data_IF_517035221045
#
_entry.id   IF_517035221045
#
_cell.length_a   1.000
_cell.length_b   1.000
_cell.length_c   1.000
_cell.angle_alpha   90.00
_cell.angle_beta   90.00
_cell.angle_gamma   90.00
#
_symmetry.space_group_name_H-M   'P 1'
#
loop_
_entity.id
_entity.type
_entity.pdbx_description
1 polymer ?
#
# COMPACT_ATOMS: atom_id res chain seq x y z
N UNK A 1 -33.26 -6.52 5.53
CA UNK A 1 -32.48 -5.11 4.88
C UNK A 1 -33.48 -3.55 5.45
N UNK A 2 -34.61 -3.58 5.58
CA UNK A 2 -35.42 -2.37 6.00
C UNK A 2 -35.07 -1.70 7.14
N UNK A 3 -35.37 -2.44 8.12
CA UNK A 3 -34.29 -2.07 9.60
C UNK A 3 -33.24 -1.16 9.57
N UNK A 4 -31.99 -1.63 9.04
CA UNK A 4 -30.77 -1.38 9.13
C UNK A 4 -30.63 0.50 8.47
N UNK A 5 -31.70 0.46 6.98
CA UNK A 5 -31.53 1.87 6.00
C UNK A 5 -32.05 2.71 6.68
N UNK A 6 -33.56 2.00 7.89
CA UNK A 6 -33.80 3.34 8.88
C UNK A 6 -32.62 4.01 10.19
N UNK A 7 -32.24 2.67 10.30
CA UNK A 7 -31.19 3.35 11.49
C UNK A 7 -30.09 4.23 11.19
N UNK A 8 -29.51 4.18 9.63
CA UNK A 8 -28.50 4.86 8.89
C UNK A 8 -29.45 6.04 9.32
N UNK A 9 -30.96 6.44 8.55
CA UNK A 9 -31.09 7.52 8.42
C UNK A 9 -31.41 8.15 9.84
N UNK A 10 -32.15 7.36 10.91
CA UNK A 10 -32.37 8.16 12.35
C UNK A 10 -30.58 9.06 12.66
N UNK A 11 -29.78 7.92 12.35
CA UNK A 11 -28.31 8.77 12.69
C UNK A 11 -27.88 9.76 12.16
N UNK A 12 -28.55 9.81 10.82
CA UNK A 12 -28.57 10.75 9.49
C UNK A 12 -29.44 12.22 10.45
N UNK A 13 -30.44 12.23 10.69
CA UNK A 13 -31.29 13.03 11.30
C UNK A 13 -31.16 13.91 12.42
N UNK A 14 -30.44 12.87 13.48
CA UNK A 14 -30.08 12.90 15.02
C UNK A 14 -28.75 13.35 15.32
N UNK A 15 -27.75 13.40 14.54
CA UNK A 15 -26.36 13.64 14.75
C UNK A 15 -25.92 15.21 14.77
N UNK A 16 -24.99 15.98 15.47
CA UNK A 16 -25.20 17.23 14.87
C UNK A 16 -23.80 17.19 14.18
N UNK A 17 -23.66 18.04 12.85
CA UNK A 17 -22.15 18.12 11.97
C UNK A 17 -21.09 18.24 12.77
N UNK A 18 -20.24 17.47 12.33
CA UNK A 18 -18.50 17.61 12.93
C UNK A 18 -17.83 19.12 12.97
N UNK A 19 -18.21 19.79 12.04
CA UNK A 19 -17.88 21.42 12.17
C UNK A 19 -18.82 22.09 13.40
N UNK A 20 -19.31 21.19 14.06
CA UNK A 20 -19.67 21.48 15.41
C UNK A 20 -19.11 20.88 16.87
N UNK A 21 -18.37 20.13 16.38
CA UNK A 21 -17.90 19.37 17.42
C UNK A 21 -18.03 17.20 17.28
N UNK A 22 -19.20 17.36 16.38
CA UNK A 22 -19.94 15.94 17.16
C UNK A 22 -18.62 14.98 16.46
N UNK A 23 -18.80 13.97 16.97
CA UNK A 23 -18.18 12.43 16.20
C UNK A 23 -18.92 12.54 14.96
N UNK A 24 -17.91 11.74 13.71
CA UNK A 24 -18.76 11.28 12.79
C UNK A 24 -18.69 9.60 12.89
N UNK A 25 -20.02 9.19 12.89
CA UNK A 25 -20.59 7.72 13.30
C UNK A 25 -20.33 6.96 11.47
N UNK A 26 -19.74 5.92 11.89
CA UNK A 26 -19.18 5.39 10.46
C UNK A 26 -20.82 4.19 9.79
N UNK A 27 -20.96 5.11 8.83
CA UNK A 27 -21.92 4.38 8.06
C UNK A 27 -21.73 2.78 7.37
N UNK A 28 -22.64 2.20 7.59
CA UNK A 28 -22.23 0.77 6.20
C UNK A 28 -22.52 0.76 5.32
N UNK A 29 -21.49 0.75 4.27
CA UNK A 29 -21.64 0.37 2.45
C UNK A 29 -22.52 -0.45 2.27
N UNK A 30 -23.58 -0.17 1.70
CA UNK A 30 -24.51 -1.32 1.11
C UNK A 30 -24.05 -1.15 -0.20
N UNK A 31 -24.24 -2.18 -0.88
CA UNK A 31 -23.81 -2.31 -2.06
C UNK A 31 -24.44 -1.88 -3.17
N UNK A 32 -24.40 -1.29 -4.38
CA UNK A 32 -24.79 -0.96 -5.27
C UNK A 32 -24.92 -1.68 -6.22
N UNK A 33 -26.58 -2.55 -6.17
CA UNK A 33 -26.76 -3.09 -7.60
C UNK A 33 -28.59 -3.61 -7.27
N UNK A 34 -29.02 -2.40 -7.09
CA UNK A 34 -30.36 -1.65 -7.38
C UNK A 34 -30.69 -0.94 -8.09
N UNK A 35 -31.17 -0.68 -8.94
CA UNK A 35 -31.79 0.81 -9.74
C UNK A 35 -33.43 1.50 -9.32
N UNK A 36 -33.67 2.04 -9.34
CA UNK A 36 -34.22 3.10 -8.47
C UNK A 36 -34.30 3.35 -6.65
N UNK A 37 -34.61 3.86 -5.52
CA UNK A 37 -35.54 5.63 -6.73
C UNK A 37 -35.31 6.39 -5.11
N UNK A 38 -35.69 7.92 -6.07
CA UNK A 38 -35.72 9.08 -4.69
C UNK A 38 -34.51 9.69 -4.68
N UNK A 39 -33.92 10.71 -5.17
CA UNK A 39 -33.37 12.36 -4.66
C UNK A 39 -34.38 12.73 -3.48
N UNK A 40 -33.60 12.65 -2.50
CA UNK A 40 -34.31 13.81 -1.22
C UNK A 40 -33.22 14.52 -1.19
N UNK A 41 -33.90 15.85 -0.85
CA UNK A 41 -33.12 17.01 -1.05
C UNK A 41 -32.38 17.04 0.52
N UNK A 42 -31.11 18.34 0.57
CA UNK A 42 -30.79 18.25 1.80
C UNK A 42 -31.36 18.98 2.36
N UNK A 43 -32.08 18.92 3.40
CA UNK A 43 -32.73 19.81 4.72
C UNK A 43 -31.65 20.19 5.70
N UNK A 44 -31.16 21.41 5.68
CA UNK A 44 -30.36 22.59 6.75
C UNK A 44 -31.38 22.89 8.16
N UNK A 45 -31.58 22.29 9.16
CA UNK A 45 -32.30 22.59 10.41
C UNK A 45 -31.81 23.93 10.41
N UNK A 46 -32.35 24.79 10.44
CA UNK A 46 -31.65 26.55 10.41
C UNK A 46 -31.81 26.61 12.34
N UNK A 47 -30.69 26.99 13.03
CA UNK A 47 -30.30 27.09 14.53
C UNK A 47 -30.46 28.26 15.46
N UNK A 48 -31.59 29.10 14.81
CA UNK A 48 -31.50 30.28 15.80
C UNK A 48 -33.23 30.38 15.60
N UNK A 49 -33.59 30.59 16.97
CA UNK A 49 -34.73 31.14 17.28
C UNK A 49 -35.69 30.90 18.42
N UNK A 50 -35.10 30.20 19.54
CA UNK A 50 -35.67 29.25 20.45
C UNK A 50 -34.82 29.16 21.99
N UNK A 51 -34.64 30.65 22.10
CA UNK A 51 -33.22 31.09 23.50
C UNK A 51 -33.97 32.76 23.05
N UNK A 52 -34.91 32.69 24.28
CA UNK A 52 -35.40 34.14 25.09
C UNK A 52 -37.04 33.89 25.54
N UNK A 53 -37.00 34.14 26.82
CA UNK A 53 -38.76 34.28 27.57
C UNK A 53 -38.49 33.70 29.11
N UNK A 54 -38.48 34.88 30.10
CA UNK A 54 -37.89 34.82 31.34
C UNK A 54 -39.29 34.82 32.10
N UNK A 55 -39.15 33.80 33.09
CA UNK A 55 -40.00 33.91 34.37
C UNK A 55 -41.24 34.77 34.80
N UNK A 56 -42.22 34.36 35.22
CA UNK A 56 -42.44 34.66 36.76
C UNK A 56 -42.55 33.00 37.69
N UNK A 57 -42.48 33.02 38.39
CA UNK A 57 -42.33 32.07 39.80
C UNK A 57 -43.85 32.02 39.81
N UNK A 58 -44.61 30.82 40.32
CA UNK A 58 -44.43 29.65 41.74
C UNK A 58 -45.72 28.36 41.24
N UNK A 59 -45.04 27.33 41.15
CA UNK A 59 -44.28 26.28 42.33
C UNK A 59 -44.66 24.73 41.59
N UNK A 60 -44.02 23.74 41.34
CA UNK A 60 -42.82 23.36 42.60
C UNK A 60 -42.32 22.10 41.55
N UNK A 61 -41.35 21.08 41.63
CA UNK A 61 -40.41 21.52 42.03
C UNK A 61 -39.06 20.75 40.94
N UNK A 62 -37.79 21.23 40.48
CA UNK A 62 -36.62 21.04 40.67
C UNK A 62 -36.23 19.55 40.83
N UNK A 63 -34.94 19.40 40.34
CA UNK A 63 -33.74 20.22 38.99
C UNK A 63 -33.06 18.81 38.87
N UNK A 64 -32.37 18.52 38.00
CA UNK A 64 -31.85 17.85 36.94
C UNK A 64 -30.22 17.03 36.61
N UNK A 65 -29.97 16.03 36.36
CA UNK A 65 -28.77 15.38 35.73
C UNK A 65 -27.87 14.03 35.94
N UNK A 66 -28.07 13.35 34.38
CA UNK A 66 -26.51 13.34 33.61
C UNK A 66 -25.63 11.81 34.22
N UNK A 67 -25.25 11.40 33.12
CA UNK A 67 -24.10 10.35 33.14
C UNK A 67 -24.05 8.71 34.07
N UNK A 68 -22.94 7.80 33.79
CA UNK A 68 -22.61 7.31 33.00
C UNK A 68 -22.40 5.47 33.36
N UNK A 69 -21.63 4.72 33.04
CA UNK A 69 -21.59 3.87 32.62
C UNK A 69 -21.08 2.34 33.07
N UNK A 70 -22.00 1.21 33.09
CA UNK A 70 -20.83 -0.55 33.20
C UNK A 70 -20.89 -1.71 33.68
N UNK A 71 -21.41 -2.75 33.29
CA UNK A 71 -22.14 -3.69 34.07
C UNK A 71 -20.79 -4.87 34.69
N UNK A 72 -20.74 -5.78 35.42
CA UNK A 72 -22.16 -7.05 35.32
C UNK A 72 -22.10 -7.64 36.65
N UNK A 73 -23.34 -8.34 36.57
CA UNK A 73 -23.57 -9.41 38.07
C UNK A 73 -25.10 -10.36 37.81
N UNK A 74 -25.08 -11.25 37.06
CA UNK A 74 -26.24 -11.97 37.25
C UNK A 74 -27.66 -11.64 37.27
N UNK A 75 -28.34 -11.74 36.05
CA UNK A 75 -29.52 -12.33 35.97
C UNK A 75 -30.84 -11.16 36.35
N UNK A 76 -31.92 -11.31 36.13
CA UNK A 76 -32.56 -11.04 34.94
C UNK A 76 -34.03 -9.64 35.77
N UNK A 77 -34.29 -8.22 34.83
CA UNK A 77 -35.30 -7.83 35.44
C UNK A 77 -35.68 -7.06 36.57
N UNK A 78 -35.35 -5.92 37.07
CA UNK A 78 -36.01 -5.31 37.44
C UNK A 78 -36.25 -4.42 38.96
N UNK A 79 -35.22 -4.13 39.96
CA UNK A 79 -35.30 -3.10 41.10
C UNK A 79 -35.74 -1.80 40.36
N UNK A 80 -36.62 -1.14 40.74
CA UNK A 80 -36.58 0.25 40.77
C UNK A 80 -36.35 1.42 41.54
N UNK A 81 -35.55 1.20 42.47
CA UNK A 81 -34.37 1.83 43.01
C UNK A 81 -33.14 2.45 42.82
N UNK A 82 -33.08 3.39 42.69
CA UNK A 82 -31.92 4.39 41.85
C UNK A 82 -30.50 4.39 42.87
N UNK A 83 -30.20 3.51 43.31
CA UNK A 83 -28.98 3.32 44.53
C UNK A 83 -27.88 2.64 44.36
N UNK A 84 -27.27 3.44 42.96
CA UNK A 84 -25.88 3.47 42.71
C UNK A 84 -25.39 4.49 41.73
N UNK A 85 -25.53 5.98 41.68
CA UNK A 85 -24.77 6.78 40.77
C UNK A 85 -22.91 6.82 41.38
N UNK A 86 -22.69 7.53 40.37
CA UNK A 86 -20.52 7.80 40.36
C UNK A 86 -20.30 8.62 41.10
N UNK A 87 -20.46 8.43 42.24
CA UNK A 87 -19.43 9.67 43.46
C UNK A 87 -18.14 9.11 43.96
N UNK A 88 -17.69 7.77 43.73
CA UNK A 88 -16.52 7.12 44.34
C UNK A 88 -15.27 7.15 43.90
N UNK A 89 -15.12 7.33 42.63
CA UNK A 89 -13.99 7.58 41.78
C UNK A 89 -12.93 8.18 42.25
N UNK A 90 -12.89 9.60 42.26
CA UNK A 90 -12.45 10.65 42.77
C UNK A 90 -11.29 10.19 44.50
N UNK A 91 -12.11 10.08 45.20
CA UNK A 91 -11.65 9.77 46.54
C UNK A 91 -10.77 8.62 46.82
N UNK A 92 -11.15 7.38 45.48
CA UNK A 92 -9.96 6.53 45.26
C UNK A 92 -8.33 6.93 45.06
N UNK A 93 -8.26 7.78 44.32
CA UNK A 93 -7.68 8.24 42.88
C UNK A 93 -6.54 9.71 44.51
N UNK A 94 -7.05 10.21 45.54
CA UNK A 94 -6.63 10.90 46.61
C UNK A 94 -6.10 10.07 47.68
N UNK A 95 -6.76 8.90 48.29
CA UNK A 95 -6.12 8.02 48.57
C UNK A 95 -5.15 7.08 48.31
N UNK A 96 -4.90 6.65 46.74
CA UNK A 96 -3.89 6.05 46.24
C UNK A 96 -2.46 6.84 46.07
N UNK A 97 -2.73 8.46 46.23
CA UNK A 97 -1.51 9.42 46.29
C UNK A 97 -0.89 9.40 48.04
N UNK A 98 -2.23 9.79 48.93
CA UNK A 98 -1.86 9.69 50.06
C UNK A 98 -0.61 8.29 50.46
N UNK A 99 -1.76 7.10 50.15
CA UNK A 99 -0.70 5.68 50.56
C UNK A 99 0.57 5.81 49.55
N UNK A 100 1.09 6.48 48.78
CA UNK A 100 2.29 6.87 47.96
C UNK A 100 2.92 7.80 49.14
N UNK A 101 2.85 8.31 49.95
CA UNK A 101 3.46 9.18 50.97
C UNK A 101 3.82 8.93 51.83
N UNK A 102 3.41 7.35 52.08
CA UNK A 102 4.19 6.91 53.11
C UNK A 102 5.72 6.01 53.14
N UNK A 103 6.67 6.62 53.66
CA UNK A 103 7.71 6.15 53.80
C UNK A 103 7.86 4.51 53.65
N UNK A 104 8.90 3.93 52.86
CA UNK A 104 8.94 2.25 52.43
C UNK A 104 9.02 1.77 54.08
N UNK A 105 8.80 0.56 54.22
CA UNK A 105 8.45 -0.39 55.55
C UNK A 105 10.56 -0.63 55.69
N UNK A 106 11.24 -0.29 56.57
CA UNK A 106 12.37 -0.83 56.60
C UNK A 106 12.07 -1.70 58.10
N UNK A 107 12.11 -3.40 57.77
CA UNK A 107 11.63 -4.19 59.06
C UNK A 107 12.87 -4.81 58.93
N UNK A 108 13.96 -3.92 59.31
CA UNK A 108 15.41 -4.42 60.19
C UNK A 108 14.95 -4.68 61.62
N UNK A 109 14.89 -5.78 62.26
CA UNK A 109 14.44 -6.28 63.31
C UNK A 109 15.34 -7.43 64.10
N UNK A 110 16.17 -7.37 64.61
CA UNK A 110 17.23 -7.85 65.28
C UNK A 110 16.40 -8.74 66.44
N UNK A 111 16.88 -10.07 66.02
CA UNK A 111 16.18 -10.88 67.34
C UNK A 111 16.96 -11.44 68.16
N UNK A 112 16.74 -10.72 69.65
CA UNK A 112 17.53 -10.31 70.40
C UNK A 112 16.96 -12.04 71.54
N UNK A 113 17.64 -12.93 71.37
CA UNK A 113 17.44 -14.13 72.23
C UNK A 113 17.62 -13.60 73.52
N UNK A 114 17.22 -13.66 74.89
CA UNK A 114 17.31 -13.42 75.88
C UNK A 114 18.11 -14.35 76.69
N UNK A 115 19.42 -13.74 76.76
CA UNK A 115 20.12 -14.73 78.07
C UNK A 115 19.89 -14.21 79.41
N UNK A 116 18.88 -15.17 79.78
CA UNK A 116 19.38 -15.60 81.45
C UNK A 116 18.49 -16.85 81.87
N UNK A 117 19.34 -17.67 82.16
CA UNK A 117 19.43 -18.82 82.61
C UNK A 117 18.49 -19.77 83.13
N UNK A 118 19.26 -20.53 82.41
CA UNK A 118 19.33 -22.05 82.98
C UNK A 118 18.28 -22.86 83.82
N UNK A 119 17.88 -23.99 82.95
CA UNK A 119 18.06 -25.37 84.03
C UNK A 119 17.28 -26.95 82.83
N UNK A 120 18.07 -27.55 83.01
CA UNK A 120 17.89 -29.34 83.08
C UNK A 120 17.17 -29.46 81.62
N UNK A 121 17.83 -30.81 81.19
CA UNK A 121 17.19 -32.15 80.82
C UNK A 121 16.56 -32.12 79.09
N UNK A 122 17.68 -33.27 78.93
CA UNK A 122 17.67 -33.87 77.27
C UNK A 122 16.44 -34.76 77.49
N UNK A 123 15.59 -34.34 76.51
CA UNK A 123 14.53 -35.32 76.06
C UNK A 123 13.83 -35.12 75.12
N UNK A 124 15.04 -35.77 74.04
CA UNK A 124 14.21 -35.54 72.63
C UNK A 124 12.78 -35.96 72.35
N UNK A 125 11.86 -35.06 72.74
CA UNK A 125 10.18 -35.42 71.93
C UNK A 125 10.73 -34.86 70.57
N UNK A 126 10.60 -35.91 69.66
CA UNK A 126 9.80 -36.39 68.35
C UNK A 126 8.82 -35.66 68.45
N UNK A 127 8.31 -34.37 68.52
CA UNK A 127 6.99 -33.86 68.29
C UNK A 127 7.08 -34.13 66.52
N UNK A 128 6.42 -35.39 66.12
CA UNK A 128 5.42 -35.69 64.85
C UNK A 128 5.28 -34.31 64.49
N UNK A 129 5.31 -33.58 63.38
CA UNK A 129 5.04 -32.51 62.76
C UNK A 129 3.91 -32.48 62.56
N UNK A 130 3.24 -32.62 63.18
CA UNK A 130 1.04 -32.82 63.28
C UNK A 130 0.96 -31.44 62.50
N UNK A 131 0.77 -31.22 60.93
CA UNK A 131 0.54 -30.47 59.97
C UNK A 131 -1.13 -30.66 59.92
N UNK A 132 -1.37 -29.00 60.48
CA UNK A 132 -2.75 -28.89 60.80
C UNK A 132 -3.56 -29.53 60.35
N UNK A 133 -4.90 -30.28 60.59
CA UNK A 133 -5.84 -31.43 60.05
C UNK A 133 -6.61 -30.64 58.66
N UNK A 134 -6.82 -29.37 58.73
CA UNK A 134 -7.52 -28.64 57.51
C UNK A 134 -6.19 -28.57 56.28
N UNK A 135 -4.92 -28.46 56.93
CA UNK A 135 -3.69 -28.78 55.83
C UNK A 135 -3.82 -29.97 54.77
N UNK A 136 -3.71 -31.31 55.84
CA UNK A 136 -3.65 -31.89 55.17
C UNK A 136 -4.82 -32.81 54.67
N UNK A 137 -6.40 -32.11 55.07
CA UNK A 137 -7.31 -32.47 54.19
C UNK A 137 -7.17 -31.54 52.59
N UNK A 138 -7.01 -29.89 53.37
CA UNK A 138 -7.06 -29.54 51.76
C UNK A 138 -5.98 -29.82 50.53
N UNK A 139 -4.54 -30.83 50.96
CA UNK A 139 -3.61 -31.45 50.24
C UNK A 139 -4.25 -32.64 49.69
N UNK A 140 -4.83 -32.90 50.47
CA UNK A 140 -5.51 -34.35 50.04
C UNK A 140 -6.67 -34.07 48.83
N UNK A 141 -7.56 -32.72 49.22
CA UNK A 141 -8.42 -33.20 48.52
C UNK A 141 -8.16 -31.82 47.06
N UNK A 142 -7.08 -31.30 46.64
CA UNK A 142 -6.18 -31.10 45.36
C UNK A 142 -5.37 -31.97 45.02
N UNK A 143 -4.99 -32.82 45.56
CA UNK A 143 -4.90 -34.48 45.15
C UNK A 143 -5.89 -35.05 44.18
N UNK A 144 -6.64 -35.21 44.68
CA UNK A 144 -7.71 -36.35 44.17
C UNK A 144 -8.46 -35.14 43.14
N UNK A 145 -8.74 -34.08 43.56
CA UNK A 145 -9.29 -33.33 42.29
C UNK A 145 -8.26 -33.32 40.63
N UNK A 146 -7.14 -32.64 41.23
CA UNK A 146 -6.05 -32.91 40.25
C UNK A 146 -6.31 -34.63 39.86
N UNK A 147 -6.24 -35.58 40.22
CA UNK A 147 -6.54 -36.81 39.80
C UNK A 147 -8.13 -37.58 38.97
N UNK A 148 -8.79 -36.53 39.51
CA UNK A 148 -10.52 -36.00 38.71
C UNK A 148 -10.45 -35.61 37.49
N UNK A 149 -9.78 -34.78 37.49
CA UNK A 149 -9.61 -34.05 36.37
C UNK A 149 -8.72 -34.62 35.62
N UNK A 150 -7.47 -35.33 35.30
CA UNK A 150 -6.86 -36.33 34.79
C UNK A 150 -8.15 -37.36 33.90
N UNK A 151 -8.48 -38.00 35.33
CA UNK A 151 -9.51 -39.35 34.55
C UNK A 151 -10.26 -38.35 33.39
N UNK A 152 -10.67 -37.68 33.93
CA UNK A 152 -12.16 -36.65 32.87
C UNK A 152 -11.56 -36.49 31.74
N UNK A 153 -10.29 -35.94 31.62
CA UNK A 153 -9.92 -35.20 30.75
C UNK A 153 -9.31 -36.52 29.49
N UNK A 154 -9.01 -37.50 30.58
CA UNK A 154 -8.81 -39.02 29.26
C UNK A 154 -10.19 -39.54 28.92
N UNK A 155 -11.55 -38.92 29.20
CA UNK A 155 -12.86 -39.67 28.66
C UNK A 155 -13.26 -38.74 27.50
N UNK A 156 -13.69 -39.48 27.21
CA UNK A 156 -14.76 -38.55 25.83
C UNK A 156 -15.03 -37.54 25.87
N UNK A 157 -15.01 -36.77 24.75
CA UNK A 157 -15.62 -34.98 24.98
C UNK A 157 -17.29 -35.24 25.18
N UNK A 158 -17.89 -36.52 24.58
CA UNK A 158 -19.34 -36.29 24.88
C UNK A 158 -19.31 -36.69 26.68
N UNK A 159 -18.46 -37.20 27.38
CA UNK A 159 -18.39 -37.34 28.30
C UNK A 159 -18.55 -36.43 29.30
N UNK A 160 -16.95 -35.34 29.06
CA UNK A 160 -16.89 -34.29 29.63
C UNK A 160 -17.44 -33.09 29.26
N UNK A 161 -18.29 -33.70 28.14
CA UNK A 161 -19.55 -31.91 27.83
C UNK A 161 -20.82 -32.57 28.56
N UNK A 162 -21.28 -33.81 29.02
CA UNK A 162 -22.48 -34.13 29.53
C UNK A 162 -23.24 -34.12 28.68
N UNK A 163 -23.29 -34.87 27.35
CA UNK A 163 -23.82 -35.14 26.48
C UNK A 163 -24.80 -35.96 26.09
N UNK A 164 -25.83 -36.19 25.52
CA UNK A 164 -26.54 -37.59 25.94
C UNK A 164 -25.40 -38.66 25.19
N UNK A 165 -25.86 -39.67 25.96
CA UNK A 165 -25.09 -40.59 24.86
C UNK A 165 -26.01 -41.87 25.06
N UNK A 166 -25.64 -43.27 24.06
CA UNK A 166 -26.82 -44.45 23.49
C UNK A 166 -26.63 -45.04 24.42
N UNK A 167 -28.01 -45.48 24.77
CA UNK A 167 -28.10 -46.48 25.95
C UNK A 167 -27.76 -48.05 25.36
N UNK A 168 -27.33 -48.46 24.34
CA UNK A 168 -27.08 -49.78 23.69
C UNK A 168 -26.05 -49.27 22.30
N UNK A 169 -24.91 -49.74 22.14
CA UNK A 169 -23.92 -50.04 21.05
C UNK A 169 -24.60 -50.79 19.56
N UNK A 170 -24.62 -50.34 18.14
CA UNK A 170 -25.54 -50.73 17.05
C UNK A 170 -24.51 -51.23 16.32
N UNK A 171 -23.83 -52.63 16.72
CA UNK A 171 -22.52 -52.55 15.27
C UNK A 171 -22.62 -52.99 14.70
N UNK A 172 -24.03 -52.84 13.78
CA UNK A 172 -24.56 -52.58 12.23
C UNK A 172 -23.64 -51.76 11.71
N UNK A 173 -23.32 -50.32 12.40
CA UNK A 173 -22.71 -48.90 11.57
C UNK A 173 -20.79 -49.50 11.81
N UNK A 174 -20.49 -50.07 12.48
CA UNK A 174 -19.48 -50.55 12.41
C UNK A 174 -18.69 -51.28 11.68
N UNK A 175 -19.14 -52.05 11.10
CA UNK A 175 -18.99 -53.20 10.18
C UNK A 175 -17.66 -53.08 9.39
N UNK A 176 -16.86 -53.92 8.91
CA UNK A 176 -15.65 -53.77 8.10
C UNK A 176 -16.56 -53.92 6.67
N UNK A 177 -15.78 -52.81 5.51
CA UNK A 177 -16.32 -52.99 4.31
C UNK A 177 -14.70 -53.84 3.93
N UNK A 178 -15.12 -54.58 2.55
CA UNK A 178 -14.11 -54.91 1.97
C UNK A 178 -12.73 -53.30 0.99
N UNK A 179 -11.62 -53.84 1.34
CA UNK A 179 -10.58 -52.65 1.33
C UNK A 179 -10.64 -52.78 -0.52
N UNK A 180 -10.69 -51.74 -1.00
CA UNK A 180 -10.09 -51.45 -2.36
C UNK A 180 -8.92 -50.72 -2.93
N UNK A 181 -9.21 -49.20 -2.06
CA UNK A 181 -8.37 -48.48 -1.39
C UNK A 181 -7.55 -48.54 0.05
N UNK A 182 -6.49 -47.63 -0.18
CA UNK A 182 -5.64 -47.39 1.35
C UNK A 182 -6.79 -46.47 2.04
N UNK A 183 -7.48 -45.55 1.81
CA UNK A 183 -8.42 -44.79 2.43
C UNK A 183 -9.62 -45.80 2.79
N UNK A 184 -9.72 -46.70 2.46
CA UNK A 184 -10.93 -47.79 2.66
C UNK A 184 -10.19 -48.45 3.82
N UNK A 185 -9.02 -48.62 4.16
CA UNK A 185 -8.45 -49.25 5.06
C UNK A 185 -7.96 -48.47 6.39
N UNK A 186 -7.80 -47.59 6.14
CA UNK A 186 -7.90 -45.90 7.23
C UNK A 186 -9.34 -45.84 7.43
N UNK A 187 -10.45 -45.73 6.54
CA UNK A 187 -11.75 -45.74 7.46
C UNK A 187 -12.10 -47.23 8.03
N UNK A 188 -11.69 -47.96 7.84
CA UNK A 188 -11.79 -49.47 8.75
C UNK A 188 -11.31 -49.45 10.08
N UNK A 189 -10.04 -48.21 9.44
CA UNK A 189 -9.28 -48.48 11.57
C UNK A 189 -10.06 -47.53 12.37
N UNK A 190 -10.34 -46.20 11.77
CA UNK A 190 -11.40 -44.94 12.35
C UNK A 190 -12.82 -45.88 12.83
N UNK A 191 -13.58 -46.63 12.25
CA UNK A 191 -14.59 -47.51 12.47
C UNK A 191 -14.65 -48.50 14.01
N UNK A 192 -13.26 -49.22 13.60
CA UNK A 192 -12.81 -49.88 15.00
C UNK A 192 -12.80 -48.94 16.41
N UNK A 193 -11.97 -47.87 16.13
CA UNK A 193 -11.70 -47.04 17.59
C UNK A 193 -12.61 -45.89 18.13
N UNK A 194 -13.57 -45.59 17.11
CA UNK A 194 -14.42 -45.47 17.10
C UNK A 194 -16.31 -46.36 18.26
N UNK A 195 -15.66 -47.68 17.64
CA UNK A 195 -16.02 -48.75 18.34
C UNK A 195 -15.66 -49.15 19.69
N UNK A 196 -14.34 -48.90 19.90
CA UNK A 196 -13.95 -48.71 21.44
C UNK A 196 -14.19 -47.88 22.08
N UNK A 197 -14.26 -46.40 21.78
CA UNK A 197 -14.85 -44.91 22.39
C UNK A 197 -15.82 -45.52 23.21
N UNK A 198 -16.92 -45.47 22.13
CA UNK A 198 -18.54 -45.77 22.62
C UNK A 198 -18.68 -47.00 23.56
N UNK A 199 -17.64 -47.78 22.95
CA UNK A 199 -17.88 -49.45 24.11
C UNK A 199 -17.64 -48.58 25.68
N UNK A 200 -16.78 -48.20 26.00
CA UNK A 200 -15.87 -47.24 26.93
C UNK A 200 -17.42 -46.58 27.53
N UNK A 201 -17.55 -45.32 26.72
CA UNK A 201 -18.85 -44.29 27.16
C UNK A 201 -20.07 -45.25 28.03
N UNK A 202 -20.04 -46.21 27.23
CA UNK A 202 -21.82 -47.26 27.52
C UNK A 202 -21.51 -48.03 28.45
N UNK A 203 -20.44 -48.85 28.61
CA UNK A 203 -20.46 -50.02 29.66
C UNK A 203 -19.04 -49.97 30.13
N UNK A 204 -18.59 -48.37 30.56
CA UNK A 204 -17.53 -48.24 31.41
C UNK A 204 -16.30 -48.88 31.71
N UNK A 205 -15.90 -49.92 30.47
CA UNK A 205 -14.95 -50.81 30.07
C UNK A 205 -13.98 -50.26 29.67
N UNK A 206 -12.52 -50.24 30.07
CA UNK A 206 -11.41 -49.34 29.81
C UNK A 206 -10.88 -50.28 28.51
N UNK A 207 -10.97 -49.77 27.86
CA UNK A 207 -9.87 -50.14 26.36
C UNK A 207 -8.53 -50.81 26.98
N UNK A 208 -8.18 -52.06 25.48
CA UNK A 208 -7.48 -52.75 26.32
C UNK A 208 -5.70 -51.88 26.22
N UNK A 209 -5.91 -51.03 25.21
CA UNK A 209 -4.34 -50.09 25.06
C UNK A 209 -4.79 -49.15 25.72
N UNK A 210 -4.19 -48.78 26.96
CA UNK A 210 -4.40 -47.37 27.87
C UNK A 210 -3.09 -46.64 27.42
N UNK A 211 -3.08 -45.66 26.98
CA UNK A 211 -2.24 -44.92 26.81
C UNK A 211 -1.94 -43.45 27.51
N UNK A 212 -0.84 -43.39 28.04
CA UNK A 212 -0.66 -42.08 29.24
C UNK A 212 -1.08 -40.73 28.22
N UNK A 213 -1.31 -39.71 29.32
CA UNK A 213 -1.54 -38.48 28.75
C UNK A 213 -0.67 -37.93 28.11
N UNK A 214 0.44 -37.79 28.25
CA UNK A 214 2.34 -37.38 27.48
C UNK A 214 1.90 -37.91 26.28
N UNK A 215 1.74 -39.40 26.08
CA UNK A 215 1.74 -40.10 24.80
C UNK A 215 1.00 -39.69 23.79
N UNK A 216 -0.27 -39.82 24.32
CA UNK A 216 -1.94 -38.69 23.82
C UNK A 216 -1.40 -37.70 23.22
N UNK A 217 -0.57 -36.56 23.84
CA UNK A 217 -0.40 -35.23 23.82
C UNK A 217 0.99 -35.26 22.63
N UNK A 218 1.86 -35.58 22.79
CA UNK A 218 2.66 -36.17 21.60
C UNK A 218 2.11 -36.58 20.40
N UNK A 219 1.65 -38.00 20.55
CA UNK A 219 0.78 -37.96 19.41
C UNK A 219 -0.21 -36.65 18.64
N UNK A 220 -0.84 -35.97 19.37
CA UNK A 220 -1.63 -35.33 18.85
C UNK A 220 -0.91 -34.06 18.32
N UNK A 221 0.30 -33.89 18.51
CA UNK A 221 1.09 -32.75 18.01
C UNK A 221 1.91 -32.95 16.81
N UNK A 222 2.27 -34.28 16.40
CA UNK A 222 2.75 -35.07 15.54
C UNK A 222 1.55 -35.51 14.48
N UNK A 223 0.45 -35.60 14.72
CA UNK A 223 -0.95 -35.53 14.02
C UNK A 223 -1.24 -34.23 13.15
N UNK A 224 -1.41 -32.87 14.37
CA UNK A 224 -1.51 -31.88 13.75
C UNK A 224 -0.21 -31.33 12.46
N UNK A 225 1.17 -31.88 12.63
CA UNK A 225 2.49 -31.53 11.68
C UNK A 225 2.16 -31.68 10.92
N UNK A 226 1.46 -33.28 10.77
CA UNK A 226 0.97 -34.05 9.48
C UNK A 226 0.05 -33.35 8.50
N UNK A 227 -1.15 -33.07 9.66
CA UNK A 227 -2.33 -32.65 8.88
C UNK A 227 -1.45 -30.91 8.43
N UNK A 228 -0.81 -30.30 8.79
CA UNK A 228 -0.08 -29.24 8.11
C UNK A 228 0.71 -29.28 7.09
N UNK A 229 1.14 -30.40 7.20
CA UNK A 229 2.59 -31.07 5.77
C UNK A 229 1.62 -31.16 5.03
N UNK A 230 0.58 -31.83 4.64
CA UNK A 230 -0.31 -31.77 3.86
C UNK A 230 -0.82 -30.46 3.59
N UNK A 231 0.23 -29.76 2.60
CA UNK A 231 0.14 -28.02 2.67
C UNK A 231 -0.99 -27.78 2.23
N UNK A 232 -0.98 -26.33 2.30
CA UNK A 232 -2.12 -24.48 1.94
C UNK A 232 -2.49 -25.79 0.59
N UNK A 233 -3.97 -25.81 1.06
CA UNK A 233 -5.24 -26.51 0.11
C UNK A 233 -5.65 -25.05 -0.99
N UNK A 234 -4.83 -25.13 -1.93
CA UNK A 234 -4.89 -24.01 -2.89
C UNK A 234 -6.67 -23.92 -3.32
N UNK A 235 -6.98 -23.83 -2.29
CA UNK A 235 -8.98 -23.05 -2.96
C UNK A 235 -8.91 -23.41 -4.47
N UNK A 236 -8.74 -22.10 -4.94
CA UNK A 236 -8.33 -21.69 -6.48
C UNK A 236 -8.10 -22.87 -7.57
N UNK A 237 -6.40 -23.39 -7.11
CA UNK A 237 -6.42 -25.04 -8.05
C UNK A 237 -7.53 -25.93 -7.81
N UNK A 238 -8.27 -25.81 -7.09
CA UNK A 238 -9.23 -27.00 -6.52
C UNK A 238 -10.04 -26.84 -7.53
N UNK A 239 -10.78 -25.72 -7.06
CA UNK A 239 -11.83 -25.19 -7.82
C UNK A 239 -11.74 -24.99 -9.10
N UNK A 240 -10.54 -24.49 -9.93
CA UNK A 240 -10.36 -24.59 -11.31
C UNK A 240 -9.89 -26.40 -11.76
N UNK A 241 -9.46 -26.64 -11.10
CA UNK A 241 -9.78 -28.53 -11.50
C UNK A 241 -11.01 -28.76 -11.12
N UNK A 242 -11.73 -28.49 -10.49
CA UNK A 242 -13.44 -29.32 -10.59
C UNK A 242 -13.94 -28.85 -11.50
N UNK A 243 -14.13 -27.54 -11.99
CA UNK A 243 -14.26 -26.78 -13.25
C UNK A 243 -14.22 -26.85 -13.75
N UNK A 244 -12.92 -26.83 -14.40
CA UNK A 244 -12.38 -28.00 -15.72
C UNK A 244 -13.06 -29.62 -16.02
N UNK A 245 -13.20 -30.11 -14.67
CA UNK A 245 -13.86 -31.21 -15.05
C UNK A 245 -15.33 -31.32 -15.07
N UNK A 246 -15.49 -30.44 -14.63
CA UNK A 246 -17.52 -30.41 -14.71
C UNK A 246 -17.85 -29.81 -16.09
N UNK A 247 -17.42 -28.36 -16.55
CA UNK A 247 -17.38 -27.28 -17.46
C UNK A 247 -17.63 -28.42 -18.95
N UNK A 248 -16.14 -29.19 -19.18
CA UNK A 248 -16.04 -30.02 -20.06
C UNK A 248 -16.97 -31.40 -20.55
N UNK A 249 -17.69 -31.37 -19.10
CA UNK A 249 -18.88 -32.83 -19.36
C UNK A 249 -20.46 -32.63 -19.26
N UNK A 250 -20.22 -31.54 -18.53
CA UNK A 250 -22.58 -30.70 -18.56
C UNK A 250 -22.70 -30.66 -19.77
N UNK A 251 -23.82 -30.81 -20.28
CA UNK A 251 -24.87 -30.06 -21.20
C UNK A 251 -26.16 -29.93 -20.65
N UNK A 252 -26.88 -29.19 -21.05
CA UNK A 252 -27.74 -28.61 -20.69
C UNK A 252 -29.03 -29.38 -21.55
N UNK A 253 -30.28 -30.33 -20.52
CA UNK A 253 -30.51 -31.65 -21.20
C UNK A 253 -32.03 -31.61 -20.63
N UNK A 254 -33.12 -32.04 -21.21
CA UNK A 254 -34.59 -32.12 -20.45
C UNK A 254 -34.75 -31.02 -19.63
N UNK A 255 -34.01 -29.62 -19.48
CA UNK A 255 -34.29 -28.43 -18.63
C UNK A 255 -33.20 -28.83 -17.19
N UNK A 256 -32.19 -29.63 -17.32
CA UNK A 256 -31.49 -29.84 -16.25
C UNK A 256 -29.94 -29.65 -17.11
N UNK A 257 -28.99 -29.20 -15.97
CA UNK A 257 -27.05 -29.82 -16.45
C UNK A 257 -27.31 -31.29 -16.40
N UNK A 258 -26.75 -32.36 -17.31
CA UNK A 258 -26.56 -33.68 -16.88
C UNK A 258 -25.12 -33.87 -17.82
N UNK A 259 -24.30 -34.96 -17.35
CA UNK A 259 -23.01 -35.28 -17.97
C UNK A 259 -23.63 -36.01 -19.43
N UNK A 260 -22.35 -35.80 -20.42
CA UNK A 260 -22.64 -36.72 -21.94
C UNK A 260 -23.01 -37.94 -21.72
N UNK A 261 -22.54 -38.13 -20.37
CA UNK A 261 -22.65 -40.29 -20.41
C UNK A 261 -23.57 -40.60 -20.08
N UNK A 262 -24.72 -39.55 -19.48
CA UNK A 262 -26.01 -40.08 -18.65
C UNK A 262 -27.02 -39.78 -20.01
N UNK A 263 -26.81 -38.85 -20.86
CA UNK A 263 -27.32 -39.04 -21.75
C UNK A 263 -27.52 -40.23 -23.43
N UNK A 264 -28.66 -40.90 -23.08
CA UNK A 264 -28.52 -42.51 -24.15
C UNK A 264 -27.90 -41.55 -25.66
N UNK A 265 -27.10 -42.79 -26.31
CA UNK A 265 -26.13 -42.37 -26.88
C UNK A 265 -27.05 -42.18 -28.66
N UNK A 266 -28.23 -42.14 -28.41
CA UNK A 266 -28.91 -41.79 -30.24
C UNK A 266 -29.49 -40.16 -29.45
N UNK A 267 -29.40 -39.64 -28.36
CA UNK A 267 -29.67 -38.08 -28.51
C UNK A 267 -28.63 -37.30 -28.10
N UNK A 268 -27.25 -37.89 -27.32
CA UNK A 268 -26.43 -37.17 -27.36
C UNK A 268 -26.00 -35.99 -28.62
N UNK A 269 -25.44 -36.40 -29.66
CA UNK A 269 -25.64 -35.90 -30.94
C UNK A 269 -26.18 -34.77 -31.08
N UNK A 270 -27.87 -34.82 -30.72
CA UNK A 270 -28.88 -33.41 -30.56
C UNK A 270 -28.66 -32.99 -30.03
N UNK A 271 -28.64 -32.91 -28.73
CA UNK A 271 -28.50 -32.48 -27.00
C UNK A 271 -27.24 -31.45 -27.18
N UNK A 272 -26.14 -31.83 -27.68
CA UNK A 272 -24.60 -31.35 -28.08
C UNK A 272 -25.27 -30.34 -29.80
N UNK A 273 -25.72 -30.60 -30.66
CA UNK A 273 -26.13 -29.66 -31.73
C UNK A 273 -26.99 -28.51 -30.89
N UNK A 274 -28.08 -28.74 -30.20
CA UNK A 274 -28.41 -27.39 -29.60
C UNK A 274 -27.97 -26.37 -28.99
N UNK A 275 -26.96 -27.13 -28.26
CA UNK A 275 -25.48 -26.24 -27.19
C UNK A 275 -24.77 -25.37 -28.00
N UNK A 276 -24.16 -25.85 -29.26
CA UNK A 276 -23.66 -25.58 -30.02
C UNK A 276 -24.75 -24.50 -31.11
N UNK A 277 -25.83 -24.58 -31.32
CA UNK A 277 -26.85 -23.34 -32.03
C UNK A 277 -26.68 -22.46 -31.10
N UNK A 278 -26.98 -22.45 -29.62
CA UNK A 278 -26.84 -21.40 -28.51
C UNK A 278 -25.76 -20.63 -28.21
N UNK A 279 -24.61 -21.26 -28.89
CA UNK A 279 -22.87 -20.65 -28.75
C UNK A 279 -23.20 -19.65 -30.22
N UNK A 280 -23.76 -20.18 -31.11
CA UNK A 280 -23.90 -19.87 -32.16
C UNK A 280 -24.57 -18.53 -32.04
N UNK A 281 -25.73 -18.38 -31.68
CA UNK A 281 -26.24 -17.37 -30.99
C UNK A 281 -25.84 -16.22 -30.27
N UNK A 282 -25.58 -17.01 -29.33
CA UNK A 282 -24.82 -15.85 -28.46
C UNK A 282 -22.91 -15.48 -29.17
N UNK A 283 -22.65 -16.20 -30.22
CA UNK A 283 -21.57 -15.41 -30.53
C UNK A 283 -21.99 -14.35 -31.33
N UNK A 284 -22.87 -14.29 -32.45
CA UNK A 284 -23.56 -13.48 -33.36
C UNK A 284 -24.20 -12.51 -32.54
N UNK A 285 -24.88 -12.33 -31.44
CA UNK A 285 -24.96 -11.61 -30.27
C UNK A 285 -23.42 -10.38 -29.87
N UNK A 286 -22.63 -11.33 -29.53
CA UNK A 286 -22.22 -10.76 -28.63
C UNK A 286 -20.85 -9.85 -29.73
N UNK A 287 -20.72 -10.34 -31.18
CA UNK A 287 -20.23 -9.76 -32.23
C UNK A 287 -21.19 -8.54 -32.52
N UNK A 288 -22.11 -8.43 -32.77
CA UNK A 288 -22.70 -7.37 -33.25
C UNK A 288 -22.95 -6.59 -31.83
N UNK A 289 -22.45 -6.44 -30.83
CA UNK A 289 -22.09 -5.70 -29.45
C UNK A 289 -20.56 -5.57 -29.56
N UNK A 290 -19.70 -6.33 -29.85
CA UNK A 290 -18.61 -5.45 -30.20
C UNK A 290 -18.54 -4.67 -31.17
N UNK A 291 -19.23 -5.67 -32.58
CA UNK A 291 -18.93 -4.32 -33.35
C UNK A 291 -19.31 -2.81 -32.95
N UNK A 292 -20.68 -3.00 -32.16
CA UNK A 292 -21.23 -1.19 -31.82
C UNK A 292 -20.02 -0.94 -30.99
N UNK A 293 -19.34 -1.29 -30.10
CA UNK A 293 -18.45 -0.78 -29.45
C UNK A 293 -17.03 -0.71 -29.87
N UNK A 294 -16.54 -0.83 -31.18
CA UNK A 294 -15.48 -0.82 -31.71
C UNK A 294 -16.05 0.30 -32.79
N UNK A 295 -16.88 0.11 -33.44
CA UNK A 295 -17.51 1.52 -34.14
C UNK A 295 -16.96 3.07 -33.15
N UNK A 296 -17.76 2.97 -32.41
CA UNK A 296 -17.31 3.91 -31.41
C UNK A 296 -16.72 4.21 -30.80
N UNK A 297 -15.54 2.97 -30.33
CA UNK A 297 -13.93 3.55 -30.03
C UNK A 297 -13.43 4.26 -30.89
N UNK A 298 -13.78 3.51 -32.51
CA UNK A 298 -13.09 4.19 -33.73
C UNK A 298 -13.38 5.44 -34.37
N UNK A 299 -14.39 5.96 -34.31
CA UNK A 299 -15.08 7.09 -34.16
C UNK A 299 -14.43 8.16 -33.11
N UNK A 300 -14.07 8.02 -32.08
CA UNK A 300 -13.63 8.76 -30.69
C UNK A 300 -12.06 8.90 -31.54
N UNK A 301 -11.29 7.74 -31.74
CA UNK A 301 -9.82 7.10 -31.54
C UNK A 301 -9.26 7.64 -32.77
N UNK A 302 -9.94 7.42 -33.73
CA UNK A 302 -9.17 8.29 -35.21
C UNK A 302 -9.09 9.62 -35.45
N UNK A 303 -9.84 10.58 -34.87
CA UNK A 303 -8.73 11.58 -34.97
C UNK A 303 -7.69 12.14 -33.94
N UNK A 304 -8.04 11.34 -32.98
CA UNK A 304 -6.50 11.15 -32.21
C UNK A 304 -5.84 10.52 -32.99
N UNK A 305 -5.47 9.31 -33.14
CA UNK A 305 -4.84 8.52 -34.03
C UNK A 305 -4.00 9.38 -35.45
N UNK A 306 -4.70 10.01 -35.95
CA UNK A 306 -4.24 11.27 -37.00
C UNK A 306 -3.31 12.58 -36.74
N UNK A 307 -3.55 13.27 -35.36
CA UNK A 307 -2.86 14.02 -34.80
C UNK A 307 -1.74 13.36 -34.21
N UNK A 308 -1.98 12.23 -33.77
CA UNK A 308 -0.62 11.66 -33.36
C UNK A 308 0.38 11.04 -34.41
N UNK A 309 -0.51 10.87 -35.23
CA UNK A 309 0.61 10.49 -37.05
C UNK A 309 1.21 11.80 -37.53
N UNK A 310 0.70 12.82 -37.64
CA UNK A 310 0.80 13.59 -38.00
C UNK A 310 2.04 14.76 -37.10
N UNK A 311 1.46 14.48 -35.70
CA UNK A 311 2.62 14.84 -34.46
C UNK A 311 3.72 14.12 -34.79
N UNK A 312 4.05 13.18 -34.97
CA UNK A 312 5.07 12.00 -35.20
C UNK A 312 5.83 12.37 -36.28
N UNK A 313 5.26 12.78 -37.69
CA UNK A 313 5.81 13.10 -38.55
C UNK A 313 6.64 14.49 -38.57
N UNK A 314 6.34 15.27 -38.02
CA UNK A 314 6.32 16.96 -37.58
C UNK A 314 7.87 16.76 -36.62
N UNK A 315 7.64 16.08 -35.86
CA UNK A 315 9.07 15.66 -34.92
C UNK A 315 9.74 14.90 -35.39
N UNK A 316 9.85 13.78 -36.12
CA UNK A 316 10.78 13.22 -37.10
C UNK A 316 11.19 14.24 -38.17
N UNK A 317 10.59 15.57 -39.10
CA UNK A 317 11.02 16.25 -39.36
C UNK A 317 12.25 17.51 -39.09
N UNK A 318 11.23 17.95 -37.81
CA UNK A 318 12.29 18.66 -37.20
C UNK A 318 13.55 18.21 -36.69
N UNK A 319 13.63 17.04 -35.82
CA UNK A 319 14.43 16.11 -35.35
C UNK A 319 15.65 16.15 -36.86
N UNK A 320 15.16 16.16 -37.88
CA UNK A 320 16.36 15.77 -39.35
C UNK A 320 17.12 17.35 -38.81
N UNK A 321 15.99 18.05 -39.46
CA UNK A 321 16.50 19.91 -40.29
C UNK A 321 17.32 20.49 -38.83
N UNK A 322 16.98 19.89 -37.36
CA UNK A 322 17.76 20.28 -36.14
C UNK A 322 19.17 19.31 -36.33
N UNK A 323 19.27 18.56 -36.62
CA UNK A 323 21.03 17.82 -36.91
C UNK A 323 21.46 18.17 -38.08
N UNK A 324 20.69 18.68 -39.14
CA UNK A 324 21.57 19.47 -40.74
C UNK A 324 21.77 20.97 -40.06
N UNK A 325 21.27 21.57 -39.37
CA UNK A 325 21.60 22.79 -39.07
C UNK A 325 22.72 22.85 -37.82
N UNK A 326 22.55 21.59 -36.48
CA UNK A 326 23.53 21.47 -36.12
C UNK A 326 25.13 20.91 -36.77
N UNK A 327 25.12 20.47 -37.78
CA UNK A 327 26.25 20.34 -38.78
C UNK A 327 26.98 21.64 -39.60
N UNK A 328 25.83 22.13 -40.43
CA UNK A 328 25.83 23.61 -40.84
C UNK A 328 26.87 24.83 -39.25
N UNK A 329 26.21 24.85 -38.32
CA UNK A 329 26.97 25.47 -37.22
C UNK A 329 28.56 25.14 -37.36
N UNK A 330 28.84 24.01 -37.03
CA UNK A 330 30.36 22.76 -36.93
C UNK A 330 30.47 23.00 -38.20
N UNK A 331 30.09 23.15 -39.43
CA UNK A 331 30.87 23.65 -40.96
C UNK A 331 30.87 25.04 -40.90
N UNK A 332 30.09 26.27 -40.41
CA UNK A 332 30.71 27.20 -40.75
C UNK A 332 31.63 27.94 -39.36
N UNK A 333 31.44 27.51 -38.69
CA UNK A 333 32.69 27.39 -37.11
C UNK A 333 33.99 27.23 -37.82
N UNK A 334 34.22 25.87 -38.38
CA UNK A 334 35.58 25.90 -39.14
C UNK A 334 36.21 26.98 -39.96
N UNK A 335 35.12 26.67 -41.04
CA UNK A 335 34.60 27.80 -41.98
C UNK A 335 35.24 29.49 -42.38
N UNK A 336 35.01 29.50 -40.74
CA UNK A 336 35.21 31.15 -40.11
C UNK A 336 36.49 31.20 -40.00
N UNK A 337 36.89 30.04 -38.90
CA UNK A 337 38.54 29.94 -38.68
C UNK A 337 39.54 30.06 -39.88
N UNK A 338 38.95 29.39 -40.60
CA UNK A 338 39.69 29.36 -42.30
C UNK A 338 39.87 30.12 -42.49
N UNK A 339 38.70 31.32 -42.92
CA UNK A 339 38.47 32.60 -43.41
C UNK A 339 39.08 33.78 -42.83
N UNK A 340 39.00 33.67 -42.05
CA UNK A 340 39.88 34.69 -40.80
C UNK A 340 41.55 34.60 -40.77
N UNK A 341 41.88 33.56 -41.05
CA UNK A 341 43.70 33.29 -41.22
C UNK A 341 43.58 33.24 -42.43
N UNK A 342 42.99 32.91 -43.57
CA UNK A 342 43.47 33.41 -44.86
C UNK A 342 43.18 34.91 -45.03
N UNK A 343 42.43 35.77 -44.59
CA UNK A 343 42.12 37.08 -44.36
C UNK A 343 43.18 37.69 -44.13
N UNK A 344 43.69 36.79 -43.03
CA UNK A 344 44.80 38.00 -42.30
C UNK A 344 46.53 37.44 -43.29
N UNK A 345 46.54 36.70 -43.93
CA UNK A 345 47.53 36.36 -44.71
C UNK A 345 47.50 37.19 -45.81
N UNK A 346 46.13 37.39 -46.64
CA UNK A 346 45.69 37.91 -47.20
C UNK A 346 46.23 39.57 -47.41
N UNK A 347 45.96 40.11 -45.87
CA UNK A 347 46.71 41.37 -45.74
C UNK A 347 47.69 41.88 -45.17
N UNK A 348 48.89 40.27 -44.32
CA UNK A 348 50.43 40.40 -44.18
C UNK A 348 51.15 40.59 -45.13
N UNK A 349 50.00 39.75 -46.69
CA UNK A 349 50.63 39.87 -48.00
C UNK A 349 50.47 41.50 -49.09
N UNK A 350 49.56 41.19 -48.83
CA UNK A 350 49.20 43.33 -49.51
C UNK A 350 50.03 44.38 -48.58
N UNK A 351 50.32 44.19 -47.56
CA UNK A 351 50.91 44.99 -46.55
C UNK A 351 52.13 44.74 -46.62
N UNK A 352 53.23 43.84 -47.04
CA UNK A 352 54.13 43.66 -47.80
C UNK A 352 54.81 44.29 -48.94
N UNK A 353 53.40 44.19 -50.25
CA UNK A 353 53.60 44.81 -51.75
C UNK A 353 53.41 46.11 -51.41
N UNK A 354 52.75 46.76 -50.63
CA UNK A 354 52.36 48.20 -50.33
C UNK A 354 53.89 48.69 -49.54
N UNK A 355 54.31 48.00 -49.17
CA UNK A 355 55.98 48.70 -47.96
C UNK A 355 56.70 48.68 -49.23
N UNK A 356 57.03 47.07 -49.94
CA UNK A 356 58.00 47.46 -51.57
C UNK A 356 57.54 48.21 -51.87
N UNK A 357 56.69 48.77 -52.80
CA UNK A 357 55.97 50.02 -53.78
C UNK A 357 56.15 51.07 -52.75
N UNK A 358 56.39 51.46 -51.56
CA UNK A 358 56.72 52.44 -51.05
C UNK A 358 58.20 52.85 -50.63
N UNK A 359 58.66 51.73 -50.22
CA UNK A 359 60.56 51.97 -50.50
C UNK A 359 60.98 52.54 -51.71
N UNK A 360 60.06 51.63 -52.89
CA UNK A 360 61.04 51.76 -55.00
C UNK A 360 60.19 53.62 -54.49
N UNK A 361 58.86 53.85 -54.12
CA UNK A 361 58.53 55.52 -54.50
C UNK A 361 59.78 56.42 -53.71
N UNK A 362 60.04 56.70 -52.53
CA UNK A 362 60.39 57.44 -51.79
C UNK A 362 62.12 56.90 -52.73
N UNK A 363 62.23 55.67 -52.87
CA UNK A 363 63.82 56.24 -54.23
C UNK A 363 63.28 57.14 -55.05
N UNK A 364 62.66 56.91 -55.80
CA UNK A 364 62.68 57.61 -56.62
C UNK A 364 62.36 59.20 -57.05
N UNK A 365 61.46 59.45 -55.78
CA UNK A 365 61.41 60.96 -55.30
C UNK A 365 62.49 61.28 -54.82
N UNK A 366 63.02 60.77 -54.19
CA UNK A 366 64.69 61.21 -54.28
C UNK A 366 65.21 61.55 -55.17
N UNK A 367 65.59 60.43 -56.17
CA UNK A 367 66.30 60.85 -57.16
C UNK A 367 66.01 61.74 -58.20
N UNK A 368 65.17 61.92 -57.96
CA UNK A 368 63.95 63.43 -58.59
C UNK A 368 64.18 64.90 -58.03
N UNK A 369 64.45 64.52 -57.17
CA UNK A 369 64.77 65.89 -56.05
C UNK A 369 66.03 65.92 -56.30
N UNK A 370 66.80 65.22 -56.51
CA UNK A 370 68.67 65.31 -56.48
C UNK A 370 68.81 65.66 -58.03
N UNK A 371 67.83 65.22 -59.48
CA UNK A 371 67.71 65.75 -60.70
C UNK A 371 67.81 67.24 -60.54
N UNK A 372 66.05 67.71 -59.78
CA UNK A 372 65.77 69.05 -60.21
C UNK A 372 66.50 69.80 -59.28
N UNK A 373 67.31 69.71 -57.91
CA UNK A 373 68.46 70.05 -57.35
C UNK A 373 69.65 70.55 -58.24
N UNK A 374 69.42 69.50 -59.27
CA UNK A 374 70.92 69.51 -60.33
C UNK A 374 70.16 70.13 -61.77
N UNK A 375 69.42 70.29 -62.26
CA UNK A 375 68.62 70.80 -63.21
C UNK A 375 68.72 71.95 -62.96
N UNK A 376 68.34 72.42 -61.94
CA UNK A 376 68.01 74.14 -61.07
C UNK A 376 69.82 74.98 -61.44
N UNK A 377 70.43 74.01 -60.45
CA UNK A 377 71.74 74.65 -60.66
C UNK A 377 72.50 75.06 -61.72
N UNK A 378 72.38 74.30 -63.15
CA UNK A 378 72.35 74.14 -64.90
C UNK A 378 71.75 75.33 -64.78
N UNK A 379 70.52 75.33 -64.54
CA UNK A 379 69.93 76.85 -65.33
C UNK A 379 70.74 77.93 -64.26
N UNK A 380 70.63 77.80 -62.94
CA UNK A 380 71.17 79.43 -62.82
C UNK A 380 72.59 79.66 -63.09
N UNK A 381 73.83 78.51 -63.98
CA UNK A 381 74.97 78.49 -64.53
C UNK A 381 74.82 79.03 -65.74
N UNK A 382 73.57 78.58 -66.77
CA UNK A 382 73.59 79.19 -67.70
C UNK A 382 73.06 80.91 -67.39
N UNK A 383 71.87 80.82 -67.23
CA UNK A 383 71.29 82.34 -66.57
C UNK A 383 72.91 83.53 -65.79
N UNK A 384 73.86 83.15 -65.25
CA UNK A 384 74.96 83.86 -65.47
C UNK A 384 75.49 84.06 -66.58
N UNK A 385 75.74 82.51 -67.26
CA UNK A 385 76.04 83.08 -68.50
C UNK A 385 76.00 83.88 -69.04
N UNK A 386 74.70 83.90 -69.34
CA UNK A 386 73.61 84.88 -70.62
C UNK A 386 73.70 86.35 -69.81
N UNK A 387 73.66 86.70 -68.79
CA UNK A 387 73.90 87.87 -67.94
C UNK A 387 75.20 88.37 -68.38
N UNK A 388 76.38 87.58 -68.15
CA UNK A 388 77.53 88.32 -68.50
C UNK A 388 77.90 88.33 -70.01
N UNK A 389 77.00 87.89 -70.81
CA UNK A 389 77.21 88.20 -72.28
C UNK A 389 76.09 89.54 -72.90
N UNK A 390 75.25 89.48 -71.63
CA UNK A 390 74.05 90.50 -72.45
C UNK A 390 74.29 91.95 -71.48
N UNK A 391 74.65 91.84 -69.88
CA UNK A 391 75.13 93.16 -69.13
C UNK A 391 74.47 93.59 -68.31
N UNK A 392 72.97 92.42 -67.79
CA UNK A 392 72.02 93.12 -67.54
C UNK A 392 72.12 92.34 -65.74
N UNK A 393 71.46 92.84 -64.36
CA UNK A 393 71.63 92.27 -63.71
C UNK A 393 70.27 91.19 -63.04
N UNK A 394 71.10 90.37 -62.57
CA UNK A 394 70.49 88.92 -62.46
C UNK A 394 69.73 88.84 -60.60
N UNK A 395 68.39 88.87 -60.45
CA UNK A 395 67.47 88.84 -59.93
C UNK A 395 67.61 87.63 -59.57
N UNK A 396 67.86 87.32 -57.78
CA UNK A 396 67.61 86.11 -57.53
C UNK A 396 66.45 85.71 -56.77
N UNK A 397 65.43 85.19 -57.27
CA UNK A 397 64.15 84.58 -56.35
C UNK A 397 64.58 83.33 -55.39
N UNK A 398 64.47 83.93 -53.78
CA UNK A 398 64.97 82.69 -53.15
C UNK A 398 63.48 82.10 -52.80
N UNK A 399 64.00 80.48 -53.35
CA UNK A 399 62.58 79.55 -53.11
C UNK A 399 61.88 79.34 -52.20
N UNK A 400 60.92 80.38 -52.12
CA UNK A 400 59.99 80.22 -51.24
C UNK A 400 58.23 80.50 -51.83
N UNK A 401 58.27 79.87 -52.53
CA UNK A 401 56.58 80.04 -53.09
C UNK A 401 56.11 78.50 -52.77
N UNK A 402 55.08 78.34 -52.18
CA UNK A 402 54.14 77.16 -51.23
C UNK A 402 53.56 76.71 -52.59
N UNK A 403 53.57 75.05 -52.55
CA UNK A 403 53.14 74.20 -53.70
C UNK A 403 51.48 74.52 -53.65
N UNK A 404 50.85 75.09 -54.68
CA UNK A 404 49.36 74.84 -54.97
C UNK A 404 49.26 73.40 -54.63
N UNK A 405 48.63 73.13 -53.54
CA UNK A 405 48.35 71.54 -53.95
C UNK A 405 46.76 71.55 -54.90
N UNK A 406 47.04 71.28 -56.17
CA UNK A 406 45.73 70.77 -56.60
C UNK A 406 45.23 69.26 -56.91
N UNK A 407 44.42 68.78 -56.46
CA UNK A 407 43.46 67.52 -55.95
C UNK A 407 44.57 66.34 -55.08
#
# INVERSE_FOLDING_TARGET
MAFRAADDLLALTNTETPLKGGENNPLHSTDFTAPSSIRAGIQTPNTVLAAIGQTPRTNYEQTPGTVVSATPGATPFRDQLNINKEAQRASVEELRQQLKTLPTPKNDFEVVMPEDEVKSDEEDFDMEWVEDAGELDSKRASLLEKKKQKELALRSEVFRRDLPKPSKLNDSFFKRYPVKNEYDEADNLIRAEMRNILRYDVNGTLPADNFTFEELRDASILIDSEARKRGEFDEEEYMQRAIAQTSGRQIFYNGRFVTVDEIPRKERSKALATEIEKFVVLGKQIKSKTEKVQNKVKVILQGFEKIQETAINTIQTNQHDFQISGMEVETFRTLQEYEVNAANLRVQNLTKEVNEIKEDEAALQKEYSDLMHQQWEINQKMLRKQATTEGEAITYSNGNTPAENQQ
#
